data_IF_763251211107
#
_entry.id   IF_763251211107
#
_cell.length_a   1.000
_cell.length_b   1.000
_cell.length_c   1.000
_cell.angle_alpha   90.00
_cell.angle_beta   90.00
_cell.angle_gamma   90.00
#
_symmetry.space_group_name_H-M   'P 1'
#
loop_
_entity.id
_entity.type
_entity.pdbx_description
1 polymer ?
#
# COMPACT_ATOMS: atom_id res chain seq x y z
N UNK A 1 -0.76 -23.90 3.42
CA UNK A 1 -1.86 -23.88 4.00
C UNK A 1 -2.15 -22.79 5.11
N UNK A 2 -0.76 -22.30 6.12
CA UNK A 2 -1.26 -21.43 7.36
C UNK A 2 -1.74 -19.77 6.36
N UNK A 3 -0.84 -19.33 5.71
CA UNK A 3 -0.46 -17.89 5.29
C UNK A 3 -1.98 -17.64 4.89
N UNK A 4 -2.36 -18.46 3.87
CA UNK A 4 -3.67 -18.06 2.84
C UNK A 4 -4.57 -17.84 3.59
N UNK A 5 -4.91 -18.81 4.98
CA UNK A 5 -5.71 -19.01 5.97
C UNK A 5 -5.82 -17.89 6.57
N UNK A 6 -4.63 -17.04 7.00
CA UNK A 6 -4.46 -16.40 8.06
C UNK A 6 -4.84 -14.89 6.99
N UNK A 7 -4.49 -14.51 5.54
CA UNK A 7 -5.06 -13.36 5.00
C UNK A 7 -6.43 -13.55 4.74
N UNK A 8 -7.18 -14.67 4.41
CA UNK A 8 -8.61 -14.79 4.72
C UNK A 8 -9.28 -14.18 5.53
N UNK A 9 -8.77 -15.21 6.43
CA UNK A 9 -9.96 -15.40 8.24
C UNK A 9 -9.52 -14.28 9.43
N UNK A 10 -7.78 -13.98 9.07
CA UNK A 10 -7.51 -13.26 9.96
C UNK A 10 -6.95 -11.55 9.48
N UNK A 11 -6.72 -11.57 8.18
CA UNK A 11 -6.58 -10.12 7.52
C UNK A 11 -7.85 -9.67 6.75
N UNK A 12 -8.49 -10.47 6.36
CA UNK A 12 -10.25 -9.78 5.61
C UNK A 12 -9.58 -9.91 4.62
N UNK A 13 -9.04 -10.71 3.62
CA UNK A 13 -8.47 -10.66 2.29
C UNK A 13 -9.50 -11.98 1.46
N UNK A 14 -10.74 -11.45 0.66
CA UNK A 14 -9.59 -10.48 -0.33
C UNK A 14 -10.17 -8.91 -0.28
N UNK A 15 -9.20 -8.31 -0.56
CA UNK A 15 -10.53 -6.92 -0.22
C UNK A 15 -10.75 -6.39 -1.40
N UNK A 16 -12.08 -5.56 -1.59
CA UNK A 16 -13.07 -5.15 -2.59
C UNK A 16 -12.34 -4.49 -3.40
N UNK A 17 -12.21 -4.56 -4.62
CA UNK A 17 -12.09 -3.32 -6.31
C UNK A 17 -13.82 -2.55 -6.09
N UNK A 18 -13.87 -1.41 -5.79
CA UNK A 18 -14.95 -0.63 -5.54
C UNK A 18 -14.76 0.50 -6.65
N UNK A 19 -16.39 0.51 -7.17
CA UNK A 19 -16.37 1.65 -7.97
C UNK A 19 -16.52 2.85 -7.33
N UNK A 20 -16.02 3.52 -7.93
CA UNK A 20 -16.02 5.52 -6.54
C UNK A 20 -16.96 5.95 -7.59
N UNK A 21 -18.17 5.18 -7.62
CA UNK A 21 -19.28 6.30 -8.72
C UNK A 21 -19.75 7.58 -8.24
N UNK A 22 -19.47 8.33 -7.37
CA UNK A 22 -19.31 9.68 -7.21
C UNK A 22 -17.95 10.34 -7.35
N UNK A 23 -17.02 9.93 -7.56
CA UNK A 23 -15.33 10.19 -7.43
C UNK A 23 -15.34 9.92 -9.15
N UNK A 24 -15.78 9.23 -9.62
CA UNK A 24 -16.12 8.47 -11.42
C UNK A 24 -17.19 10.31 -11.91
N UNK A 25 -18.34 9.93 -11.64
CA UNK A 25 -18.90 11.49 -11.87
C UNK A 25 -18.05 12.86 -11.76
N UNK A 26 -17.92 13.10 -10.60
CA UNK A 26 -16.93 14.15 -10.36
C UNK A 26 -15.04 14.45 -11.25
N UNK A 27 -15.38 13.55 -11.99
CA UNK A 27 -14.18 14.00 -12.93
C UNK A 27 -14.09 13.49 -14.81
N UNK A 28 -16.20 13.60 -14.54
CA UNK A 28 -16.75 13.39 -15.77
C UNK A 28 -16.56 15.04 -16.36
N UNK A 29 -16.02 15.04 -17.97
CA UNK A 29 -16.64 16.58 -18.61
C UNK A 29 -18.04 16.88 -18.46
N UNK A 30 -18.36 18.10 -19.00
CA UNK A 30 -19.79 18.58 -19.28
C UNK A 30 -20.72 17.36 -20.33
N UNK A 31 -20.42 16.82 -21.18
CA UNK A 31 -20.62 15.73 -21.69
C UNK A 31 -20.82 14.24 -21.22
N UNK A 32 -20.45 14.24 -19.83
CA UNK A 32 -20.72 12.93 -18.97
C UNK A 32 -19.65 11.90 -19.35
N UNK A 33 -18.26 12.28 -19.85
CA UNK A 33 -17.55 11.33 -20.52
C UNK A 33 -16.06 11.81 -19.54
N UNK A 34 -15.87 10.51 -18.98
CA UNK A 34 -14.37 10.50 -17.93
C UNK A 34 -13.95 9.19 -18.29
N UNK A 35 -12.56 9.09 -17.28
CA UNK A 35 -12.41 7.97 -16.68
C UNK A 35 -13.21 7.62 -15.75
N UNK A 36 -13.27 6.28 -15.35
CA UNK A 36 -13.67 5.03 -14.46
C UNK A 36 -12.93 4.75 -13.53
N UNK A 37 -13.31 5.29 -12.18
CA UNK A 37 -12.28 5.28 -11.21
C UNK A 37 -12.34 4.18 -9.92
N UNK A 38 -11.52 3.32 -10.31
CA UNK A 38 -12.10 2.35 -8.49
C UNK A 38 -11.03 2.29 -7.91
N UNK A 39 -11.21 1.94 -6.15
CA UNK A 39 -10.86 1.76 -5.43
C UNK A 39 -10.16 0.73 -4.78
N UNK A 40 -8.96 0.11 -4.46
CA UNK A 40 -8.53 -1.14 -4.27
C UNK A 40 -8.29 -0.83 -2.72
N UNK A 41 -9.33 -1.82 -1.81
CA UNK A 41 -9.68 -0.95 -0.45
C UNK A 41 -8.96 -1.61 0.79
N UNK A 42 -7.73 -1.32 0.41
CA UNK A 42 -6.58 -2.39 1.58
C UNK A 42 -6.72 -1.48 2.83
N UNK A 43 -7.08 -0.04 3.13
CA UNK A 43 -7.91 0.55 4.26
C UNK A 43 -8.93 -0.73 4.98
N UNK A 44 -9.54 -1.66 4.78
CA UNK A 44 -10.70 -2.47 4.86
C UNK A 44 -9.66 -3.89 5.78
N UNK A 45 -8.43 -3.77 5.42
CA UNK A 45 -7.59 -5.11 5.82
C UNK A 45 -7.73 -4.63 7.62
N UNK A 46 -8.05 -5.90 8.30
CA UNK A 46 -7.63 -6.09 9.74
C UNK A 46 -6.47 -4.93 9.77
N UNK A 47 -6.25 -4.32 11.40
CA UNK A 47 -5.35 -3.17 11.50
C UNK A 47 -5.49 -2.25 10.14
N UNK A 48 -6.06 -2.15 9.56
CA UNK A 48 -6.49 -0.45 8.83
C UNK A 48 -5.85 -0.30 7.74
N UNK A 49 -4.57 -1.36 7.32
CA UNK A 49 -3.97 -1.42 5.95
C UNK A 49 -3.09 -1.96 5.13
N UNK A 50 -2.71 -1.54 4.12
CA UNK A 50 -2.27 -3.22 3.53
C UNK A 50 -0.68 -4.03 4.50
N UNK A 51 -0.25 -2.97 5.21
CA UNK A 51 0.69 -3.88 5.78
C UNK A 51 0.77 -4.92 7.13
N UNK A 52 -0.39 -5.66 7.21
CA UNK A 52 -0.85 -6.54 6.97
C UNK A 52 -0.24 -7.89 7.01
N UNK A 53 -0.50 -7.72 5.11
CA UNK A 53 -0.41 -8.82 4.40
C UNK A 53 1.13 -9.43 5.05
N UNK A 54 2.33 -8.03 5.01
CA UNK A 54 4.00 -8.62 5.50
C UNK A 54 3.90 -8.89 6.66
N UNK A 55 2.78 -8.76 7.61
CA UNK A 55 3.47 -8.82 8.95
C UNK A 55 2.76 -10.03 8.85
N UNK A 56 1.69 -10.83 8.74
CA UNK A 56 1.47 -11.81 8.94
C UNK A 56 2.22 -13.09 8.72
N UNK A 57 2.51 -12.77 6.87
CA UNK A 57 3.45 -14.35 6.53
C UNK A 57 5.04 -13.59 6.84
N UNK A 58 5.78 -12.33 7.75
CA UNK A 58 6.62 -12.95 8.13
C UNK A 58 6.65 -13.36 9.33
N UNK A 59 5.54 -12.86 10.40
CA UNK A 59 5.33 -13.87 11.68
C UNK A 59 5.14 -15.31 11.51
N UNK A 60 4.98 -16.16 10.17
CA UNK A 60 4.66 -16.97 10.15
C UNK A 60 5.96 -17.55 9.91
N UNK A 61 6.79 -16.87 8.49
CA UNK A 61 8.33 -17.06 8.19
C UNK A 61 9.28 -17.16 9.91
N UNK A 62 8.83 -16.64 10.67
CA UNK A 62 9.74 -16.50 12.13
C UNK A 62 9.30 -17.39 13.11
N UNK A 63 8.28 -18.08 13.19
CA UNK A 63 7.81 -19.12 13.66
C UNK A 63 8.18 -20.59 12.99
N UNK A 64 8.17 -20.66 11.82
CA UNK A 64 8.83 -21.82 10.98
C UNK A 64 10.48 -21.85 11.36
N UNK A 65 10.87 -20.71 11.05
CA UNK A 65 12.27 -20.79 11.81
C UNK A 65 12.70 -20.99 13.26
N UNK A 66 11.90 -21.19 13.98
CA UNK A 66 11.90 -21.54 15.16
C UNK A 66 12.17 -20.19 15.99
N UNK A 67 12.10 -19.03 15.47
CA UNK A 67 12.45 -17.99 16.37
C UNK A 67 11.24 -17.83 17.89
N UNK A 68 11.81 -17.55 18.63
CA UNK A 68 11.37 -17.02 20.39
C UNK A 68 10.65 -16.04 20.12
N UNK A 69 11.49 -14.81 19.40
CA UNK A 69 10.38 -13.33 19.21
C UNK A 69 10.45 -12.63 18.29
N UNK A 70 9.93 -11.71 18.01
CA UNK A 70 10.00 -11.01 17.11
C UNK A 70 10.04 -9.57 17.44
N UNK A 71 11.20 -8.77 16.64
CA UNK A 71 12.04 -7.43 17.39
C UNK A 71 11.40 -6.63 15.67
N UNK A 72 10.95 -5.76 15.81
CA UNK A 72 10.82 -4.50 14.86
C UNK A 72 10.90 -2.76 15.13
N UNK A 73 11.32 -1.80 14.41
CA UNK A 73 11.37 -0.85 14.07
C UNK A 73 10.09 -0.18 13.91
N UNK A 74 9.42 0.73 14.61
CA UNK A 74 8.25 1.64 14.34
C UNK A 74 9.02 3.43 14.43
N UNK A 75 8.18 3.65 13.59
CA UNK A 75 8.35 5.43 13.87
C UNK A 75 7.07 5.70 13.28
N UNK A 76 5.98 6.35 14.28
CA UNK A 76 5.33 7.08 14.15
C UNK A 76 5.85 8.34 12.85
N UNK A 77 5.08 8.58 12.22
CA UNK A 77 5.34 9.52 10.43
C UNK A 77 5.39 11.04 11.80
N UNK A 78 5.87 11.77 12.23
CA UNK A 78 5.73 12.60 13.46
C UNK A 78 7.50 12.38 13.96
N UNK A 79 8.08 11.87 13.94
CA UNK A 79 9.63 11.80 14.40
C UNK A 79 10.41 11.37 13.15
N UNK A 80 11.08 12.54 12.47
CA UNK A 80 11.61 12.47 10.88
C UNK A 80 12.44 11.65 10.50
N UNK A 81 12.85 11.23 9.31
CA UNK A 81 13.43 10.10 8.09
C UNK A 81 14.89 9.94 9.58
N UNK A 82 15.39 11.09 9.95
CA UNK A 82 16.75 10.52 11.39
C UNK A 82 16.44 9.38 12.29
N UNK A 83 15.29 9.71 12.78
CA UNK A 83 14.73 8.94 14.15
C UNK A 83 14.32 7.95 13.67
N UNK A 84 13.47 7.52 12.53
CA UNK A 84 13.27 6.50 12.14
C UNK A 84 14.73 5.57 11.73
N UNK A 85 15.52 5.89 11.42
CA UNK A 85 16.39 5.64 10.71
C UNK A 85 17.45 4.93 11.52
N UNK A 86 17.89 5.54 12.64
CA UNK A 86 18.47 5.72 14.02
C UNK A 86 17.91 4.70 14.89
N UNK A 87 16.35 4.26 15.22
CA UNK A 87 15.36 3.51 15.98
C UNK A 87 15.58 2.26 14.73
N UNK A 88 15.56 2.00 13.25
CA UNK A 88 15.86 0.80 12.53
C UNK A 88 17.36 0.30 12.57
N UNK A 89 18.68 1.32 12.89
CA UNK A 89 19.80 0.89 13.44
C UNK A 89 19.76 -0.07 14.19
N UNK A 90 19.31 0.15 15.78
CA UNK A 90 19.70 0.22 16.96
C UNK A 90 19.02 -1.35 16.76
N UNK A 91 17.34 -1.48 16.10
CA UNK A 91 16.87 -2.47 16.44
C UNK A 91 17.90 -3.81 15.69
N UNK A 92 18.42 -3.48 14.46
CA UNK A 92 19.61 -4.50 13.51
C UNK A 92 20.33 -4.80 14.55
N UNK A 93 20.94 -3.84 15.60
CA UNK A 93 22.30 -4.00 16.39
C UNK A 93 21.73 -4.99 17.50
N UNK A 94 20.81 -4.91 17.86
CA UNK A 94 20.05 -5.89 19.03
C UNK A 94 19.80 -7.52 18.55
N UNK A 95 19.10 -7.08 16.64
CA UNK A 95 19.06 -8.37 16.36
C UNK A 95 20.11 -9.40 16.18
N UNK A 96 21.28 -8.64 15.82
CA UNK A 96 22.76 -9.10 15.69
C UNK A 96 23.18 -9.58 16.98
N UNK A 97 22.82 -9.51 17.93
CA UNK A 97 22.99 -10.42 19.20
C UNK A 97 22.92 -11.12 19.71
N UNK A 98 21.30 -11.84 19.06
CA UNK A 98 20.40 -12.56 18.92
C UNK A 98 19.94 -13.29 17.83
N UNK A 99 20.38 -13.77 17.19
CA UNK A 99 20.09 -14.02 15.81
C UNK A 99 19.50 -15.67 15.41
N UNK A 100 19.94 -16.42 16.34
CA UNK A 100 19.20 -17.59 16.84
C UNK A 100 17.96 -17.53 17.50
N UNK A 101 17.38 -16.70 18.00
CA UNK A 101 16.13 -16.22 18.99
C UNK A 101 15.09 -15.25 18.76
N UNK A 102 15.92 -14.66 17.94
CA UNK A 102 15.54 -13.35 17.21
C UNK A 102 15.34 -13.23 15.68
N UNK A 103 13.90 -12.63 15.26
CA UNK A 103 13.26 -12.53 13.85
C UNK A 103 13.17 -11.16 13.75
N UNK A 104 14.38 -9.90 12.69
CA UNK A 104 13.74 -8.99 12.61
C UNK A 104 12.76 -8.74 11.43
N UNK A 105 11.37 -8.12 12.03
CA UNK A 105 10.09 -7.49 11.02
C UNK A 105 10.40 -6.93 10.39
N UNK A 106 11.16 -6.66 9.01
CA UNK A 106 11.07 -5.04 8.24
C UNK A 106 9.72 -5.28 7.95
N UNK A 107 9.48 -3.72 8.46
CA UNK A 107 7.89 -2.85 7.82
C UNK A 107 8.00 -2.56 6.26
N UNK A 108 9.18 -2.71 5.75
CA UNK A 108 9.79 -1.70 4.51
C UNK A 108 10.15 -2.42 3.79
N UNK A 109 9.66 -2.22 2.36
CA UNK A 109 10.60 -2.93 1.05
C UNK A 109 11.99 -2.34 0.66
N UNK A 110 12.62 -1.13 1.70
CA UNK A 110 13.91 -0.59 1.82
C UNK A 110 14.70 -1.75 2.56
N UNK A 111 15.81 -2.03 2.34
CA UNK A 111 16.98 -2.78 2.60
C UNK A 111 17.47 -4.13 2.22
N UNK A 112 18.28 -4.59 2.90
CA UNK A 112 19.32 -5.36 2.54
C UNK A 112 18.54 -6.87 2.06
N UNK A 113 19.17 -7.28 0.49
CA UNK A 113 18.29 -9.07 0.24
C UNK A 113 18.42 -10.09 1.90
N UNK A 114 17.72 -10.38 2.12
CA UNK A 114 16.48 -10.50 0.75
C UNK A 114 14.78 -9.69 1.30
N UNK A 115 15.07 -8.68 1.86
CA UNK A 115 13.72 -8.24 2.46
C UNK A 115 13.02 -7.33 0.61
N UNK A 116 13.63 -6.33 0.19
CA UNK A 116 12.80 -6.13 -1.04
C UNK A 116 11.87 -7.42 -1.36
N UNK A 117 12.99 -8.34 -1.83
CA UNK A 117 11.89 -9.13 -3.00
C UNK A 117 10.92 -9.89 -1.79
N UNK A 118 10.97 -10.33 -0.60
CA UNK A 118 9.90 -10.65 0.44
C UNK A 118 8.88 -9.96 0.39
N UNK A 119 9.52 -8.61 0.83
CA UNK A 119 8.19 -7.40 1.26
C UNK A 119 7.56 -7.47 -0.14
N UNK A 120 7.94 -7.51 -1.15
CA UNK A 120 7.13 -7.72 -2.79
C UNK A 120 6.15 -8.68 -2.99
N UNK A 121 6.92 -9.72 -2.31
CA UNK A 121 5.97 -11.28 -2.74
C UNK A 121 4.59 -11.37 -1.82
N UNK A 122 4.79 -10.70 -0.02
CA UNK A 122 3.65 -10.69 0.57
C UNK A 122 2.30 -9.75 0.24
N UNK A 123 3.32 -8.74 -0.37
CA UNK A 123 2.31 -7.31 -0.85
C UNK A 123 1.60 -7.74 -2.91
N UNK A 124 2.21 -8.92 -3.00
CA UNK A 124 1.93 -9.05 -4.62
C UNK A 124 0.41 -9.63 -4.61
N UNK A 125 -0.20 -9.96 -3.53
CA UNK A 125 -1.66 -11.01 -3.55
C UNK A 125 -2.60 -9.22 -3.93
N UNK A 126 -2.26 -8.19 -3.49
CA UNK A 126 -3.09 -6.83 -3.92
C UNK A 126 -3.11 -6.88 -5.69
N UNK A 127 -1.80 -7.26 -6.23
CA UNK A 127 -2.35 -6.83 -7.85
C UNK A 127 -2.72 -8.21 -8.36
N UNK A 128 -2.75 -9.52 -7.52
CA UNK A 128 -3.50 -10.62 -7.97
C UNK A 128 -4.41 -10.78 -7.97
N UNK A 129 -5.29 -10.24 -6.85
CA UNK A 129 -6.48 -9.48 -6.68
C UNK A 129 -7.59 -8.53 -7.44
N UNK A 130 -6.77 -7.59 -8.01
CA UNK A 130 -6.98 -6.46 -8.13
C UNK A 130 -7.18 -6.79 -10.12
N UNK A 131 -6.17 -7.95 -10.10
CA UNK A 131 -6.24 -8.32 -11.94
C UNK A 131 -7.74 -9.59 -12.03
N UNK A 132 -7.91 -10.00 -10.94
CA UNK A 132 -8.84 -11.10 -11.01
C UNK A 132 -9.80 -10.22 -10.78
N UNK A 133 -10.11 -9.39 -10.05
CA UNK A 133 -11.29 -8.49 -9.88
C UNK A 133 -11.99 -7.54 -10.90
N UNK A 134 -10.60 -6.97 -11.59
CA UNK A 134 -10.74 -6.33 -13.01
C UNK A 134 -11.53 -6.90 -14.67
N UNK A 135 -11.05 -8.58 -14.25
CA UNK A 135 -11.19 -9.52 -15.47
C UNK A 135 -12.80 -9.90 -14.88
N UNK A 136 -13.07 -10.16 -13.45
CA UNK A 136 -14.55 -10.76 -13.48
C UNK A 136 -15.49 -9.22 -13.67
N UNK A 137 -15.22 -7.92 -12.97
CA UNK A 137 -15.89 -6.88 -13.68
C UNK A 137 -16.13 -6.17 -14.84
N UNK A 138 -15.20 -6.30 -15.76
CA UNK A 138 -14.97 -5.70 -17.19
C UNK A 138 -14.57 -6.38 -18.16
N UNK A 139 -14.32 -7.78 -17.86
CA UNK A 139 -13.45 -8.61 -18.89
C UNK A 139 -11.89 -8.30 -19.56
N UNK A 140 -11.42 -7.72 -18.64
CA UNK A 140 -9.86 -6.84 -19.14
C UNK A 140 -9.08 -6.73 -17.82
N UNK A 141 -7.87 -5.70 -18.00
CA UNK A 141 -7.25 -5.27 -16.96
C UNK A 141 -7.74 -3.99 -16.93
N UNK A 142 -7.21 -3.01 -15.51
CA UNK A 142 -7.43 -1.55 -15.62
C UNK A 142 -6.17 -1.16 -16.75
N UNK A 143 -6.67 -0.09 -17.14
CA UNK A 143 -5.67 0.86 -18.20
C UNK A 143 -4.79 1.64 -17.15
N UNK A 144 -4.91 2.56 -16.35
CA UNK A 144 -4.16 2.89 -14.90
C UNK A 144 -4.44 2.65 -14.09
N UNK A 145 -2.84 2.26 -13.27
CA UNK A 145 -2.39 2.15 -11.97
C UNK A 145 -1.95 2.76 -11.09
N UNK A 146 -2.62 3.62 -9.82
CA UNK A 146 -2.41 4.83 -9.30
C UNK A 146 -1.77 4.04 -7.46
N UNK A 147 -0.80 4.21 -7.13
CA UNK A 147 -0.72 4.17 -5.83
C UNK A 147 0.38 5.46 -5.01
N UNK A 148 -0.07 5.38 -4.22
CA UNK A 148 1.19 6.55 -3.49
C UNK A 148 2.37 5.58 -3.11
N UNK A 149 3.37 6.30 -3.21
CA UNK A 149 4.95 5.89 -3.28
C UNK A 149 5.85 6.56 -1.39
N UNK A 150 5.75 6.38 -0.41
CA UNK A 150 6.97 6.27 0.45
C UNK A 150 7.74 5.30 0.37
N UNK A 151 7.84 4.04 1.20
CA UNK A 151 9.30 3.24 0.62
C UNK A 151 8.55 2.17 -0.09
N UNK A 152 7.76 2.17 -0.94
CA UNK A 152 7.25 1.97 -1.83
C UNK A 152 6.53 0.28 -1.74
N UNK A 153 6.29 -0.22 -0.60
CA UNK A 153 5.85 -1.42 -0.76
C UNK A 153 4.19 -1.68 -1.05
N UNK A 154 3.06 -0.53 -0.71
CA UNK A 154 1.88 -0.28 -1.62
C UNK A 154 2.27 -0.52 -2.58
N UNK A 155 2.79 0.45 -3.54
CA UNK A 155 3.11 0.19 -5.19
C UNK A 155 3.42 -0.51 -5.92
N UNK A 156 4.50 -1.62 -4.84
CA UNK A 156 5.07 -2.88 -5.32
C UNK A 156 4.49 -3.61 -5.41
N UNK A 157 2.83 -3.92 -4.32
CA UNK A 157 2.21 -4.96 -3.90
C UNK A 157 1.17 -4.91 -5.17
N UNK A 158 0.87 -3.57 -5.53
CA UNK A 158 -0.29 -3.52 -6.81
C UNK A 158 0.18 -3.31 -7.87
N UNK A 159 1.77 -2.99 -8.13
CA UNK A 159 2.14 -3.48 -9.82
C UNK A 159 2.87 -4.54 -9.95
N UNK A 160 3.04 -5.25 -9.03
CA UNK A 160 3.90 -6.29 -9.34
C UNK A 160 3.24 -7.09 -10.30
N UNK A 161 1.99 -7.51 -10.29
CA UNK A 161 1.22 -8.59 -11.22
C UNK A 161 1.39 -8.05 -12.66
N UNK A 162 1.28 -6.39 -12.28
CA UNK A 162 1.16 -5.85 -13.88
C UNK A 162 2.26 -5.15 -14.70
N UNK A 163 3.70 -5.84 -14.35
CA UNK A 163 4.90 -5.65 -14.69
C UNK A 163 5.28 -5.71 -16.24
N UNK A 164 4.64 -6.62 -16.81
CA UNK A 164 4.50 -7.53 -17.98
C UNK A 164 3.32 -7.07 -18.62
N UNK A 165 2.23 -6.53 -18.87
CA UNK A 165 1.53 -5.72 -19.32
C UNK A 165 2.10 -4.05 -19.91
N UNK A 166 2.63 -4.02 -20.70
CA UNK A 166 2.87 -3.04 -21.52
C UNK A 166 2.14 -1.80 -21.84
N UNK A 167 0.66 -2.34 -21.63
CA UNK A 167 -0.81 -1.27 -21.79
C UNK A 167 -0.99 -0.95 -20.50
N UNK A 168 -0.33 -1.00 -19.23
CA UNK A 168 -0.87 -0.57 -18.19
C UNK A 168 -0.25 0.02 -17.59
N UNK A 169 -0.60 1.81 -18.00
CA UNK A 169 0.33 2.25 -17.09
C UNK A 169 0.17 2.46 -15.65
N UNK A 170 1.61 2.37 -14.81
CA UNK A 170 1.16 2.79 -13.78
C UNK A 170 2.06 4.19 -13.38
N UNK A 171 1.52 4.24 -12.25
CA UNK A 171 1.73 5.88 -11.15
C UNK A 171 1.97 5.72 -10.09
N UNK A 172 3.30 5.73 -9.81
CA UNK A 172 3.67 6.43 -8.08
C UNK A 172 3.57 7.70 -7.77
N UNK A 173 2.78 7.94 -7.33
CA UNK A 173 2.80 9.24 -6.31
C UNK A 173 3.42 9.90 -5.28
N UNK A 174 4.63 10.29 -5.23
CA UNK A 174 5.35 10.51 -4.12
C UNK A 174 4.34 11.64 -3.09
N UNK A 175 4.75 12.04 -1.99
CA UNK A 175 4.47 13.00 -1.05
C UNK A 175 5.54 14.31 -1.50
N UNK A 176 4.68 15.84 -2.15
CA UNK A 176 5.14 16.63 -2.08
C UNK A 176 5.91 17.59 -1.73
N UNK A 177 6.07 17.33 -0.05
CA UNK A 177 6.16 18.08 0.78
C UNK A 177 7.93 19.49 0.72
N UNK A 178 7.45 20.46 1.58
CA UNK A 178 8.48 21.08 2.42
C UNK A 178 8.35 20.50 3.65
N UNK A 179 10.08 20.61 3.93
CA UNK A 179 10.89 20.40 4.90
C UNK A 179 9.51 19.76 6.30
N UNK A 180 9.63 18.60 6.35
CA UNK A 180 8.94 17.91 7.83
C UNK A 180 8.13 17.17 7.95
N UNK A 181 6.71 17.40 7.04
CA UNK A 181 5.79 16.96 7.13
C UNK A 181 5.35 15.78 5.46
N UNK A 182 6.32 14.34 5.41
CA UNK A 182 6.41 13.89 4.48
C UNK A 182 5.22 12.73 4.72
N UNK A 183 4.82 11.86 5.17
CA UNK A 183 4.86 10.65 5.75
C UNK A 183 3.35 10.41 7.09
N UNK A 184 2.67 10.97 7.10
CA UNK A 184 1.12 10.82 7.49
C UNK A 184 0.42 10.14 6.60
N UNK A 185 -0.33 8.91 7.50
CA UNK A 185 -0.71 7.09 7.02
C UNK A 185 -2.14 7.52 6.27
N UNK A 186 -2.91 8.61 6.20
CA UNK A 186 -4.46 9.22 5.63
C UNK A 186 -3.75 9.63 4.27
N UNK A 187 -2.75 10.92 4.91
CA UNK A 187 -2.00 11.67 3.41
C UNK A 187 -1.31 11.01 2.17
N UNK A 188 -1.00 10.23 2.57
CA UNK A 188 -0.24 8.60 1.76
C UNK A 188 -1.38 8.64 0.58
N UNK A 189 -2.75 7.81 1.13
CA UNK A 189 -3.76 7.56 -0.04
C UNK A 189 -4.57 8.74 -0.66
N UNK A 190 -4.19 9.74 0.07
CA UNK A 190 -4.89 11.10 -0.29
C UNK A 190 -3.89 11.66 -1.32
N UNK A 191 -2.35 11.61 -1.27
CA UNK A 191 -1.64 12.02 -2.27
C UNK A 191 -2.17 11.26 -3.50
N UNK A 192 -2.36 10.23 -3.72
CA UNK A 192 -2.61 9.38 -4.99
C UNK A 192 -3.68 9.58 -5.40
N UNK A 193 -5.17 10.14 -4.53
CA UNK A 193 -6.08 10.17 -5.21
C UNK A 193 -5.99 12.02 -5.02
N UNK A 194 -5.40 13.06 -5.23
CA UNK A 194 -5.05 14.16 -5.22
C UNK A 194 -4.52 14.18 -6.27
N UNK A 195 -3.71 13.22 -6.78
CA UNK A 195 -2.92 13.13 -8.37
C UNK A 195 -3.94 13.21 -9.40
N UNK A 196 -4.86 12.71 -9.06
CA UNK A 196 -6.37 12.59 -10.11
C UNK A 196 -6.87 13.77 -10.68
N UNK A 197 -6.81 14.98 -9.88
CA UNK A 197 -7.17 16.15 -10.55
C UNK A 197 -6.07 16.81 -11.55
N UNK A 198 -5.02 15.98 -11.83
CA UNK A 198 -4.18 16.16 -12.74
C UNK A 198 -4.41 15.09 -13.88
N UNK A 199 -4.66 13.71 -13.50
CA UNK A 199 -4.46 12.79 -14.36
C UNK A 199 -5.81 12.33 -15.17
N UNK A 200 -6.95 12.56 -14.30
CA UNK A 200 -8.16 12.58 -15.43
C UNK A 200 -8.29 13.26 -16.16
N UNK A 201 -8.09 14.91 -16.33
CA UNK A 201 -8.52 15.71 -17.22
C UNK A 201 -7.76 15.11 -19.05
N UNK A 202 -6.60 14.21 -18.72
CA UNK A 202 -5.99 13.79 -19.35
C UNK A 202 -6.18 12.74 -19.96
N UNK A 203 -7.01 11.79 -19.49
CA UNK A 203 -7.15 10.52 -19.56
C UNK A 203 -8.95 10.59 -20.86
N UNK A 204 -8.86 9.55 -21.92
CA UNK A 204 -9.80 9.00 -22.60
C UNK A 204 -10.96 8.54 -22.21
N UNK A 205 -12.29 8.86 -23.02
CA UNK A 205 -13.24 7.85 -21.96
C UNK A 205 -13.32 6.72 -21.96
N UNK A 206 -13.68 6.53 -20.57
CA UNK A 206 -13.59 4.94 -20.41
C UNK A 206 -12.55 3.95 -19.91
N UNK A 207 -11.30 5.14 -19.88
CA UNK A 207 -10.67 4.66 -19.08
C UNK A 207 -10.50 3.74 -17.80
N UNK A 208 -10.46 3.12 -17.36
CA UNK A 208 -10.22 1.94 -16.01
C UNK A 208 -8.91 2.56 -15.08
N UNK A 209 -9.55 3.57 -14.23
CA UNK A 209 -8.05 3.82 -13.60
C UNK A 209 -8.44 2.88 -11.92
N UNK A 210 -7.79 2.64 -11.82
CA UNK A 210 -7.26 2.03 -10.36
C UNK A 210 -6.66 2.56 -9.26
N UNK A 211 -7.26 2.86 -7.92
CA UNK A 211 -5.88 3.48 -6.83
C UNK A 211 -6.09 2.59 -5.74
N UNK A 212 -5.10 2.74 -5.01
CA UNK A 212 -4.87 1.98 -4.20
C UNK A 212 -4.93 2.82 -2.75
N UNK A 213 -6.29 2.54 -1.95
CA UNK A 213 -6.23 2.91 -0.90
C UNK A 213 -5.77 2.21 0.45
N UNK A 214 -4.08 2.57 0.21
CA UNK A 214 -3.49 1.63 1.17
C UNK A 214 -3.58 1.62 2.71
N UNK A 215 -4.53 2.35 3.45
CA UNK A 215 -4.57 2.39 4.87
C UNK A 215 -6.52 3.10 4.67
N UNK A 216 -6.72 3.07 5.96
CA UNK A 216 -7.87 3.82 6.76
C UNK A 216 -7.37 4.89 6.96
N UNK A 217 -8.51 5.90 7.61
CA UNK A 217 -8.69 7.16 7.70
C UNK A 217 -8.36 7.42 9.44
N UNK A 218 -8.42 6.53 10.15
CA UNK A 218 -8.62 7.13 11.60
C UNK A 218 -7.18 7.37 12.29
N UNK A 219 -6.24 7.57 12.04
CA UNK A 219 -4.89 8.25 12.81
C UNK A 219 -4.55 9.60 12.26
N UNK A 220 -5.17 9.75 11.28
CA UNK A 220 -4.35 11.51 10.57
C UNK A 220 -6.01 12.34 10.95
N UNK A 221 -6.53 11.79 11.66
CA UNK A 221 -8.21 12.60 11.32
C UNK A 221 -7.48 13.87 12.75
N UNK A 222 -6.70 13.73 13.75
CA UNK A 222 -6.90 14.73 14.31
C UNK A 222 -5.56 15.45 13.57
N UNK A 223 -4.76 15.23 13.04
CA UNK A 223 -3.74 15.88 12.44
C UNK A 223 -4.70 17.04 11.15
N UNK A 224 -5.38 16.23 10.91
CA UNK A 224 -6.41 17.27 9.37
C UNK A 224 -7.06 18.04 10.20
N UNK A 225 -7.52 17.55 11.48
CA UNK A 225 -8.68 18.21 11.95
C UNK A 225 -7.99 19.89 12.76
N UNK A 226 -6.84 19.75 13.20
CA UNK A 226 -6.22 20.98 14.03
C UNK A 226 -5.63 21.65 12.71
N UNK A 227 -5.60 21.26 11.17
CA UNK A 227 -4.86 22.13 10.44
C UNK A 227 -5.91 22.48 9.19
N UNK A 228 -7.32 22.05 9.85
CA UNK A 228 -8.22 22.50 8.89
C UNK A 228 -8.35 24.06 9.80
N UNK A 229 -8.75 25.45 8.53
CA UNK A 229 -8.56 26.48 9.26
C UNK A 229 -10.25 26.73 9.72
#
# INVERSE_FOLDING_TARGET
MELATALKDYVGRETPLYHAQKLTDHYKNINGEGPEIYLKREDLNHGGSYKMNNVIAQAILAKRMGRKSVITATSADRHGVATAAAAASESMREWLGNLETEYYLSGTAVGPHPIPTMVREFNSIIGQETRKQAMEKWGGKPDVLVACVGSGCNALGLFHEFMSDESVRMIGVEGGGGDELHCASLVRASHALAYLEKLCPTLPRGTKVVVNCCGSGYNDAPIVLNDMP
#
